data_IF_719614164866
#
_entry.id   IF_719614164866
#
_cell.length_a   1.000
_cell.length_b   1.000
_cell.length_c   1.000
_cell.angle_alpha   90.00
_cell.angle_beta   90.00
_cell.angle_gamma   90.00
#
_symmetry.space_group_name_H-M   'P 1'
#
loop_
_entity.id
_entity.type
_entity.pdbx_description
1 polymer ?
#
# COMPACT_ATOMS: atom_id res chain seq x y z
N UNK A 1 -2.50 -23.45 -1.11
CA UNK A 1 -2.27 -22.90 -2.37
C UNK A 1 -2.17 -21.92 -2.30
N UNK A 2 -1.46 -21.90 -3.87
CA UNK A 2 -0.21 -21.27 -3.95
C UNK A 2 -0.10 -20.70 -5.47
N UNK A 3 -1.32 -19.89 -5.40
CA UNK A 3 -2.25 -19.53 -7.25
C UNK A 3 -2.86 -18.89 -6.77
N UNK A 4 -1.86 -17.05 -7.71
CA UNK A 4 -2.77 -16.36 -7.99
C UNK A 4 -1.58 -15.18 -8.59
N UNK A 5 -0.36 -14.90 -7.76
CA UNK A 5 -0.05 -13.67 -7.55
C UNK A 5 1.12 -13.05 -8.37
N UNK A 6 1.11 -13.69 -9.39
CA UNK A 6 2.58 -12.90 -10.66
C UNK A 6 1.86 -12.18 -11.68
N UNK A 7 0.33 -12.15 -11.96
CA UNK A 7 -0.04 -11.45 -12.88
C UNK A 7 -0.65 -10.35 -12.88
N UNK A 8 -1.61 -9.59 -12.35
CA UNK A 8 -2.23 -8.50 -11.73
C UNK A 8 -1.28 -7.48 -11.28
N UNK A 9 -1.08 -6.11 -11.78
CA UNK A 9 -0.07 -5.37 -10.98
C UNK A 9 -0.27 -5.54 -9.64
N UNK A 10 0.75 -5.94 -9.24
CA UNK A 10 1.04 -6.44 -8.12
C UNK A 10 0.32 -5.71 -6.81
N UNK A 11 -1.00 -6.15 -6.08
CA UNK A 11 -1.88 -5.26 -5.57
C UNK A 11 -0.87 -4.88 -4.29
N UNK A 12 0.41 -5.14 -4.20
CA UNK A 12 1.31 -4.59 -2.99
C UNK A 12 1.63 -3.13 -3.56
N UNK A 13 2.25 -3.23 -4.63
CA UNK A 13 2.85 -2.04 -5.97
C UNK A 13 1.36 -1.16 -5.72
N UNK A 14 0.22 -1.12 -5.83
CA UNK A 14 -1.00 -0.37 -6.07
C UNK A 14 -1.05 0.13 -4.73
N UNK A 15 -1.16 -0.65 -3.52
CA UNK A 15 -1.36 0.00 -2.32
C UNK A 15 -0.32 0.84 -1.80
N UNK A 16 1.10 0.67 -1.97
CA UNK A 16 2.42 1.40 -1.74
C UNK A 16 1.97 2.59 -2.86
N UNK A 17 1.66 2.41 -3.91
CA UNK A 17 1.08 3.78 -5.02
C UNK A 17 -0.03 4.71 -4.05
N UNK A 18 -0.80 4.00 -3.75
CA UNK A 18 -2.08 4.76 -3.64
C UNK A 18 -1.74 5.24 -1.98
N UNK A 19 -0.93 5.06 -0.70
CA UNK A 19 -0.80 5.28 0.07
C UNK A 19 0.70 6.60 -0.10
N UNK A 20 1.30 6.29 -0.87
CA UNK A 20 2.13 7.48 -1.61
C UNK A 20 1.87 8.70 -2.20
N UNK A 21 0.43 8.35 -2.89
CA UNK A 21 -0.41 9.01 -3.12
C UNK A 21 -1.07 10.44 -2.51
N UNK A 22 -1.68 9.77 -1.46
CA UNK A 22 -2.68 10.42 -0.50
C UNK A 22 -1.45 11.39 0.70
N UNK A 23 -0.42 10.59 0.98
CA UNK A 23 0.47 11.41 1.95
C UNK A 23 0.88 12.63 1.01
N UNK A 24 1.61 12.32 0.25
CA UNK A 24 2.23 13.02 -0.63
C UNK A 24 1.76 14.16 -1.86
N UNK A 25 0.18 14.36 -2.29
CA UNK A 25 -0.61 14.58 -3.14
C UNK A 25 -1.54 14.97 -2.09
N UNK A 26 -2.28 14.58 -1.91
CA UNK A 26 -3.59 15.16 -1.15
C UNK A 26 -3.16 15.58 0.04
N UNK A 27 -2.03 15.30 0.58
CA UNK A 27 -1.54 15.68 2.27
C UNK A 27 -2.27 14.79 3.47
N UNK A 28 -3.20 14.10 2.88
CA UNK A 28 -3.95 13.24 3.87
C UNK A 28 -2.95 12.38 4.87
N UNK A 29 -2.85 12.45 6.19
CA UNK A 29 -2.68 11.49 7.10
C UNK A 29 -3.05 10.48 7.70
N UNK A 30 -4.04 10.58 7.94
CA UNK A 30 -5.14 10.16 8.15
C UNK A 30 -6.31 9.32 7.25
N UNK A 31 -5.96 7.71 6.84
CA UNK A 31 -6.38 7.55 6.17
C UNK A 31 -6.47 5.80 6.42
N UNK A 32 -7.47 5.42 7.18
CA UNK A 32 -8.35 3.81 7.17
C UNK A 32 -8.05 2.78 5.98
N UNK A 33 -7.37 1.83 5.74
CA UNK A 33 -7.38 0.64 4.95
C UNK A 33 -8.70 0.60 3.87
N UNK A 34 -9.63 1.13 4.51
CA UNK A 34 -11.24 1.11 4.02
C UNK A 34 -11.29 2.13 2.99
N UNK A 35 -10.89 3.47 2.88
CA UNK A 35 -10.47 4.40 2.70
C UNK A 35 -9.32 4.28 1.28
N UNK A 36 -8.97 3.93 1.45
CA UNK A 36 -7.15 3.30 0.63
C UNK A 36 -8.57 2.37 -0.89
N UNK A 37 -8.96 1.29 -0.14
CA UNK A 37 -9.72 0.20 -0.97
C UNK A 37 -11.07 1.31 -2.17
N UNK A 38 -11.78 2.30 -1.43
CA UNK A 38 -12.38 3.64 -2.20
C UNK A 38 -11.47 4.14 -2.94
N UNK A 39 -10.71 4.75 -3.10
CA UNK A 39 -9.64 5.29 -3.24
C UNK A 39 -9.00 4.27 -5.07
N UNK A 40 -8.85 3.12 -4.52
CA UNK A 40 -8.24 2.05 -5.29
C UNK A 40 -9.44 2.12 -6.22
N UNK A 41 -10.24 2.05 -6.14
CA UNK A 41 -11.76 1.51 -6.91
C UNK A 41 -11.72 2.76 -7.70
N UNK A 42 -11.86 4.04 -7.40
CA UNK A 42 -12.18 5.63 -8.23
C UNK A 42 -11.12 5.10 -9.28
N UNK A 43 -9.83 4.38 -9.54
CA UNK A 43 -9.30 4.80 -10.83
C UNK A 43 -9.95 3.78 -12.06
N UNK A 44 -11.04 3.03 -11.51
CA UNK A 44 -11.93 1.98 -12.76
C UNK A 44 -10.60 0.77 -13.46
N UNK A 45 -9.69 0.67 -12.68
CA UNK A 45 -9.12 -0.25 -13.28
C UNK A 45 -9.34 -1.78 -12.11
N UNK A 46 -10.28 -1.15 -11.10
CA UNK A 46 -10.20 -2.52 -10.16
C UNK A 46 -11.72 -2.37 -9.98
N UNK A 47 -12.65 -3.06 -9.75
CA UNK A 47 -14.20 -2.81 -8.92
C UNK A 47 -14.15 -2.87 -7.59
N UNK A 48 -15.31 -2.03 -7.24
CA UNK A 48 -15.35 -2.46 -6.06
C UNK A 48 -15.92 -3.54 -5.44
N UNK A 49 -16.14 -4.69 -5.70
CA UNK A 49 -15.71 -6.22 -5.91
C UNK A 49 -14.82 -6.88 -5.62
N UNK A 50 -13.81 -6.71 -6.79
CA UNK A 50 -12.16 -6.49 -6.92
C UNK A 50 -11.89 -6.49 -5.74
N UNK A 51 -12.13 -5.36 -4.96
CA UNK A 51 -11.28 -4.69 -4.24
C UNK A 51 -11.86 -4.90 -2.84
N UNK A 52 -12.63 -5.47 -2.64
CA UNK A 52 -13.81 -5.61 -1.67
C UNK A 52 -13.03 -6.85 -0.95
N UNK A 53 -12.59 -7.78 -1.60
CA UNK A 53 -11.77 -9.18 -1.43
C UNK A 53 -10.44 -9.06 -1.27
N UNK A 54 -9.36 -7.75 -0.75
CA UNK A 54 -8.20 -7.50 -0.27
C UNK A 54 -8.47 -7.31 0.90
N UNK A 55 -6.93 -8.01 1.43
CA UNK A 55 -7.17 -7.65 2.80
C UNK A 55 -5.99 -6.79 3.07
N UNK A 56 -6.15 -5.50 2.97
CA UNK A 56 -5.40 -4.78 2.92
C UNK A 56 -4.38 -4.36 4.09
N UNK A 57 -5.09 -4.77 5.50
CA UNK A 57 -4.51 -5.04 6.74
C UNK A 57 -3.26 -5.83 6.56
N UNK A 58 -3.41 -6.85 5.65
CA UNK A 58 -2.18 -7.99 5.83
C UNK A 58 -1.41 -7.32 5.21
N UNK A 59 -1.25 -6.85 3.81
CA UNK A 59 -0.44 -6.42 2.82
C UNK A 59 0.06 -5.08 3.52
N UNK A 60 -0.62 -4.53 4.44
CA UNK A 60 0.19 -3.17 5.18
C UNK A 60 1.29 -3.89 6.07
N UNK A 61 0.82 -5.04 7.00
CA UNK A 61 1.28 -5.47 7.78
C UNK A 61 2.72 -6.36 7.06
N UNK A 62 2.66 -7.01 5.97
CA UNK A 62 3.67 -7.65 5.46
C UNK A 62 4.88 -6.76 5.10
N UNK A 63 4.61 -5.63 4.55
CA UNK A 63 5.46 -4.67 4.05
C UNK A 63 5.50 -3.37 5.18
N UNK A 64 4.88 -3.06 6.06
CA UNK A 64 5.93 -3.07 7.16
C UNK A 64 7.10 -3.80 8.24
N UNK A 65 6.67 -4.94 7.86
CA UNK A 65 7.54 -5.94 8.48
C UNK A 65 8.93 -6.28 7.80
N UNK A 66 8.71 -6.04 6.86
CA UNK A 66 9.73 -6.65 5.45
C UNK A 66 9.38 -8.14 5.37
N UNK A 67 9.33 -8.70 4.33
CA UNK A 67 9.35 -10.41 4.02
C UNK A 67 10.84 -10.51 4.42
N UNK A 68 11.26 -12.06 4.94
CA UNK A 68 12.67 -12.43 4.80
C UNK A 68 13.42 -12.42 4.26
N UNK A 69 14.29 -11.22 4.88
CA UNK A 69 15.49 -10.91 3.62
C UNK A 69 14.88 -9.25 3.05
N UNK A 70 14.19 -8.51 3.26
CA UNK A 70 13.33 -7.88 2.33
C UNK A 70 13.34 -6.44 3.72
N UNK A 71 13.71 -5.20 2.81
CA UNK A 71 14.28 -3.93 3.85
C UNK A 71 12.03 -3.63 3.93
N UNK A 72 12.00 -3.14 5.45
CA UNK A 72 10.50 -3.24 5.14
C UNK A 72 10.33 -2.00 3.87
N UNK A 73 8.79 -1.90 3.75
CA UNK A 73 8.38 -0.61 2.24
C UNK A 73 7.59 0.66 3.22
N UNK A 74 6.94 0.18 4.43
CA UNK A 74 6.12 0.85 4.49
C UNK A 74 7.29 1.35 6.61
N UNK A 75 6.09 2.41 6.91
CA UNK A 75 6.93 2.73 8.57
C UNK A 75 5.54 3.90 9.26
N UNK A 76 5.89 3.38 10.50
CA UNK A 76 5.06 4.22 11.24
C UNK A 76 5.62 5.73 11.35
N UNK A 77 4.99 6.84 10.88
CA UNK A 77 5.52 7.84 11.39
C UNK A 77 6.07 8.16 12.99
N UNK A 78 6.92 8.96 13.39
CA UNK A 78 7.78 8.74 14.80
C UNK A 78 6.45 9.80 16.04
N UNK A 79 5.25 10.82 15.18
CA UNK A 79 4.63 11.42 15.58
C UNK A 79 3.50 10.62 16.13
N UNK A 80 2.52 9.49 15.42
CA UNK A 80 1.78 8.93 15.07
C UNK A 80 1.30 7.72 15.68
N UNK A 81 0.13 7.43 16.35
CA UNK A 81 -0.01 5.91 16.57
C UNK A 81 0.62 4.91 15.54
N UNK A 82 0.78 3.20 16.07
CA UNK A 82 1.45 2.44 15.07
C UNK A 82 0.04 1.64 14.79
N UNK A 83 -0.63 2.45 13.58
CA UNK A 83 -2.31 2.40 13.11
C UNK A 83 -1.40 2.24 11.86
N UNK A 84 -2.12 1.11 10.70
CA UNK A 84 -2.32 1.33 9.24
C UNK A 84 -2.56 2.57 8.71
N UNK A 85 -3.85 2.98 9.06
CA UNK A 85 -4.33 4.20 9.15
C UNK A 85 -2.85 5.57 8.71
N UNK A 86 -1.76 5.51 9.63
CA UNK A 86 -1.09 6.57 9.68
C UNK A 86 0.42 6.17 8.45
N UNK A 87 0.59 5.17 8.18
CA UNK A 87 1.73 4.33 7.53
C UNK A 87 2.13 5.42 6.56
N UNK A 88 3.29 5.66 5.96
CA UNK A 88 4.24 5.94 5.00
C UNK A 88 5.32 5.23 4.79
N UNK A 89 5.75 5.27 3.33
CA UNK A 89 6.87 4.84 2.71
C UNK A 89 8.05 5.05 3.46
N UNK A 90 8.73 4.08 3.41
CA UNK A 90 10.47 4.07 3.60
C UNK A 90 10.89 4.64 2.73
N UNK A 91 12.36 5.05 2.34
CA UNK A 91 13.25 5.22 1.08
C UNK A 91 13.28 3.88 0.37
N UNK A 92 13.28 3.10 1.15
CA UNK A 92 13.38 1.46 0.11
C UNK A 92 11.84 1.74 -0.85
N UNK A 93 10.83 2.09 0.03
CA UNK A 93 9.70 2.19 -0.48
C UNK A 93 9.47 3.21 -1.68
N UNK A 94 10.26 4.05 -1.78
CA UNK A 94 9.91 5.15 -2.70
C UNK A 94 10.70 4.77 -3.56
N UNK A 95 12.10 4.10 -3.58
CA UNK A 95 13.31 3.62 -4.21
C UNK A 95 12.13 2.14 -5.38
N UNK A 96 11.73 1.81 -4.91
CA UNK A 96 11.24 0.42 -5.99
C UNK A 96 9.40 0.87 -6.61
N UNK A 97 8.78 1.73 -5.77
CA UNK A 97 8.11 2.78 -6.71
C UNK A 97 8.39 3.90 -7.89
N UNK A 98 9.50 4.29 -8.05
CA UNK A 98 10.26 4.87 -8.44
C UNK A 98 10.93 4.51 -9.92
N UNK A 99 11.76 2.99 -9.17
CA UNK A 99 11.77 1.81 -10.86
C UNK A 99 10.73 0.95 -10.96
N UNK A 100 9.39 1.17 -10.56
CA UNK A 100 7.92 0.71 -11.62
C UNK A 100 7.70 1.92 -12.52
N UNK A 101 8.13 3.28 -12.52
CA UNK A 101 7.51 4.38 -13.56
C UNK A 101 9.10 4.56 -13.97
N UNK A 102 10.09 4.13 -13.94
CA UNK A 102 11.23 3.92 -15.33
C UNK A 102 10.86 3.06 -16.50
#
# INVERSE_FOLDING_TARGET
>A
RLIDTCGIERKSDVILAAIHYLRSVEKESDTPPRDLKTLISQTKKWTDDDVSKWNLSLYINRMLKGGSGQTPMLEYPKDMPEKNRYVVLTEAGLDHLEKLSL
#
